data_IF_352191878292
#
_entry.id   IF_352191878292
#
_cell.length_a   1.000
_cell.length_b   1.000
_cell.length_c   1.000
_cell.angle_alpha   90.00
_cell.angle_beta   90.00
_cell.angle_gamma   90.00
#
_symmetry.space_group_name_H-M   'P 1'
#
loop_
_entity.id
_entity.type
_entity.pdbx_description
1 polymer ?
#
# COMPACT_ATOMS: atom_id res chain seq x y z
N UNK A 1 31.16 72.31 -7.82
CA UNK A 1 30.35 70.98 -6.97
C UNK A 1 29.65 70.41 -7.59
N UNK A 2 30.06 69.55 -8.56
CA UNK A 2 28.77 68.61 -9.48
C UNK A 2 29.28 67.43 -9.64
N UNK A 3 29.22 66.16 -9.06
CA UNK A 3 29.52 64.49 -9.16
C UNK A 3 29.45 64.06 -11.07
N UNK A 4 30.45 63.35 -10.84
CA UNK A 4 30.45 62.51 -11.43
C UNK A 4 29.70 61.15 -11.81
N UNK A 5 28.97 60.91 -13.00
CA UNK A 5 28.63 59.56 -12.81
C UNK A 5 28.27 58.71 -14.27
N UNK A 6 29.32 57.99 -14.03
CA UNK A 6 29.05 56.68 -15.35
C UNK A 6 27.99 55.64 -14.97
N UNK A 7 27.07 55.29 -15.95
CA UNK A 7 25.91 54.26 -15.73
C UNK A 7 26.10 53.43 -17.30
N UNK A 8 26.76 51.98 -16.17
CA UNK A 8 26.98 51.02 -17.05
C UNK A 8 25.45 50.03 -17.48
N UNK A 9 25.31 49.34 -18.78
CA UNK A 9 24.70 48.33 -19.33
C UNK A 9 24.02 47.72 -17.78
N UNK A 10 22.90 46.72 -17.98
CA UNK A 10 22.23 46.28 -17.50
C UNK A 10 21.68 45.48 -18.45
N UNK A 11 21.93 44.12 -18.78
CA UNK A 11 21.95 42.86 -19.41
C UNK A 11 20.93 42.29 -18.74
N UNK A 12 19.40 42.20 -18.44
CA UNK A 12 18.62 41.62 -17.50
C UNK A 12 18.42 39.76 -18.42
N UNK A 13 19.09 38.99 -18.08
CA UNK A 13 18.87 37.71 -18.71
C UNK A 13 17.91 36.82 -17.70
N UNK A 14 16.77 36.93 -18.09
CA UNK A 14 15.78 36.31 -17.27
C UNK A 14 16.02 34.72 -17.48
N UNK A 15 16.60 34.32 -16.59
CA UNK A 15 17.03 32.70 -16.54
C UNK A 15 15.41 31.86 -16.23
N UNK A 16 14.91 30.88 -17.36
CA UNK A 16 13.78 29.86 -17.71
C UNK A 16 14.37 29.01 -16.13
N UNK A 17 13.64 29.04 -14.94
CA UNK A 17 14.08 27.93 -13.58
C UNK A 17 13.15 26.64 -14.44
N UNK A 18 13.14 25.82 -15.09
CA UNK A 18 12.63 24.73 -15.20
C UNK A 18 12.69 23.67 -13.93
N UNK A 19 11.46 23.76 -13.58
CA UNK A 19 11.18 22.99 -11.88
C UNK A 19 11.36 21.67 -12.70
N UNK A 20 12.17 20.86 -12.32
CA UNK A 20 12.12 19.23 -12.79
C UNK A 20 11.52 18.64 -11.81
N UNK A 21 9.89 18.19 -12.15
CA UNK A 21 8.93 17.61 -10.74
C UNK A 21 9.37 16.20 -11.29
N UNK A 22 10.41 15.89 -10.20
CA UNK A 22 10.58 14.39 -9.75
C UNK A 22 9.42 13.76 -9.73
N UNK A 23 9.09 13.27 -10.65
CA UNK A 23 8.08 11.73 -9.97
C UNK A 23 9.44 11.02 -9.32
N UNK A 24 8.57 10.98 -7.63
CA UNK A 24 8.73 9.75 -7.23
C UNK A 24 9.09 8.50 -6.96
N UNK A 25 10.32 8.35 -7.73
CA UNK A 25 10.19 6.69 -8.25
C UNK A 25 10.02 6.47 -6.37
N UNK A 26 8.54 5.41 -6.63
CA UNK A 26 8.46 4.44 -5.38
C UNK A 26 9.85 3.67 -4.74
N UNK A 27 10.23 3.67 -3.95
CA UNK A 27 11.30 3.42 -2.74
C UNK A 27 11.02 1.67 -2.95
N UNK A 28 11.57 0.84 -3.55
CA UNK A 28 11.91 -0.06 -3.94
C UNK A 28 11.41 -0.97 -3.10
N UNK A 29 12.26 -0.65 -1.29
CA UNK A 29 12.04 -1.04 -0.19
C UNK A 29 10.69 -1.09 0.05
N UNK A 30 9.92 -0.10 -0.49
CA UNK A 30 8.08 -0.65 0.02
C UNK A 30 7.60 -0.21 -1.13
N UNK A 31 8.55 -1.61 -2.28
CA UNK A 31 7.37 -1.33 -2.87
C UNK A 31 7.00 -3.11 -3.31
N UNK A 32 5.53 -3.67 -3.23
CA UNK A 32 5.48 -5.14 -3.57
C UNK A 32 5.00 -4.82 -4.76
N UNK A 33 5.35 -6.49 -5.59
CA UNK A 33 4.49 -6.39 -6.22
C UNK A 33 4.19 -7.86 -6.53
N UNK A 34 2.67 -7.91 -6.87
CA UNK A 34 2.17 -9.21 -6.70
C UNK A 34 2.10 -9.52 -8.46
N UNK A 35 2.37 -10.78 -9.03
CA UNK A 35 2.50 -11.61 -10.41
C UNK A 35 1.12 -12.03 -10.33
N UNK A 36 0.18 -11.63 -10.93
CA UNK A 36 -0.99 -12.58 -11.54
C UNK A 36 -1.32 -12.77 -12.83
N UNK A 37 -1.50 -14.25 -13.47
CA UNK A 37 -2.01 -14.82 -14.49
C UNK A 37 -2.23 -13.41 -16.22
N UNK A 38 -2.18 -12.49 -15.45
CA UNK A 38 -2.90 -11.82 -16.28
C UNK A 38 -2.18 -10.11 -16.45
N UNK A 39 -0.80 -10.00 -15.41
CA UNK A 39 0.20 -8.75 -15.16
C UNK A 39 0.11 -8.69 -13.93
N UNK A 40 1.10 -7.85 -13.58
CA UNK A 40 1.69 -7.72 -12.16
C UNK A 40 0.54 -6.45 -11.64
N UNK A 41 0.45 -6.26 -10.06
CA UNK A 41 0.12 -5.19 -9.42
C UNK A 41 0.75 -4.59 -8.71
N UNK A 42 1.56 -3.94 -9.17
CA UNK A 42 2.17 -3.10 -8.15
C UNK A 42 1.47 -2.20 -6.69
N UNK A 43 2.31 -2.02 -5.76
CA UNK A 43 1.49 -1.77 -4.64
C UNK A 43 2.53 -1.02 -3.84
N UNK A 44 2.52 0.13 -3.62
CA UNK A 44 2.96 1.29 -2.87
C UNK A 44 2.90 1.07 -0.99
N UNK A 45 4.27 0.52 -0.82
CA UNK A 45 3.87 0.37 1.04
C UNK A 45 3.81 1.19 1.82
N UNK A 46 3.14 1.89 2.79
CA UNK A 46 3.23 3.28 3.14
C UNK A 46 4.02 3.18 5.15
N UNK A 47 5.14 3.19 5.26
CA UNK A 47 5.10 3.24 6.84
C UNK A 47 5.26 4.21 7.14
N UNK A 48 4.96 5.10 6.72
CA UNK A 48 4.58 6.75 7.41
C UNK A 48 3.19 6.29 7.70
N UNK A 49 2.27 5.81 7.66
CA UNK A 49 0.66 5.40 8.14
C UNK A 49 0.75 3.93 9.05
N UNK A 50 1.44 2.96 8.39
CA UNK A 50 1.22 1.60 9.23
C UNK A 50 2.77 0.79 9.22
N UNK A 51 3.68 1.78 9.95
CA UNK A 51 5.06 0.69 10.08
C UNK A 51 4.62 -0.49 10.77
N UNK A 52 4.18 -1.06 11.36
CA UNK A 52 4.01 -2.44 11.95
C UNK A 52 3.54 -3.52 10.78
N UNK A 53 2.34 -2.69 10.51
CA UNK A 53 1.71 -3.52 9.06
C UNK A 53 2.79 -3.84 8.39
N UNK A 54 3.21 -2.87 7.31
CA UNK A 54 4.46 -3.26 6.50
C UNK A 54 5.70 -3.54 6.31
N UNK A 55 6.17 -3.57 7.91
CA UNK A 55 7.31 -4.98 8.40
C UNK A 55 6.22 -6.51 8.38
N UNK A 56 5.40 -6.51 8.68
CA UNK A 56 4.96 -7.80 8.73
C UNK A 56 4.59 -7.86 7.43
N UNK A 57 4.06 -7.65 6.34
CA UNK A 57 3.54 -7.28 5.24
C UNK A 57 5.24 -7.55 4.29
N UNK A 58 5.91 -6.93 4.36
CA UNK A 58 7.56 -7.41 4.10
C UNK A 58 8.45 -9.16 4.50
N UNK A 59 8.01 -9.06 6.02
CA UNK A 59 8.32 -10.34 6.08
C UNK A 59 7.84 -11.18 5.70
N UNK A 60 6.41 -11.49 5.46
CA UNK A 60 5.83 -12.61 4.57
C UNK A 60 5.90 -13.14 3.60
N UNK A 61 6.43 -11.54 2.45
CA UNK A 61 6.65 -11.79 1.44
C UNK A 61 8.09 -12.19 1.09
N UNK A 62 9.28 -12.03 1.94
CA UNK A 62 10.33 -11.96 2.04
C UNK A 62 10.39 -13.71 2.20
N UNK A 63 9.44 -14.11 2.68
CA UNK A 63 9.18 -15.83 3.43
C UNK A 63 8.51 -16.66 2.06
N UNK A 64 8.03 -16.02 0.79
CA UNK A 64 7.20 -16.86 0.29
C UNK A 64 5.81 -17.25 0.30
N UNK A 65 5.51 -16.54 1.54
CA UNK A 65 4.37 -17.01 2.59
C UNK A 65 2.87 -16.17 1.12
N UNK A 66 2.99 -15.90 0.71
CA UNK A 66 1.90 -14.96 -0.37
C UNK A 66 1.79 -16.14 -1.71
N UNK A 67 3.17 -16.76 -1.83
CA UNK A 67 3.04 -17.50 -2.99
C UNK A 67 1.96 -18.84 -3.44
N UNK A 68 1.43 -18.75 -4.36
CA UNK A 68 -0.02 -18.91 -4.81
C UNK A 68 -1.41 -19.26 -3.84
N UNK A 69 -0.97 -17.87 -3.06
CA UNK A 69 -2.33 -17.86 -1.82
C UNK A 69 -3.49 -17.17 -3.05
N UNK A 70 -4.49 -17.65 -2.78
CA UNK A 70 -5.80 -16.85 -3.55
C UNK A 70 -6.09 -15.14 -3.11
N UNK A 71 -6.86 -14.86 -3.93
CA UNK A 71 -7.80 -13.86 -4.02
C UNK A 71 -9.59 -14.63 -3.55
N UNK A 72 -9.65 -15.03 -2.59
CA UNK A 72 -9.94 -15.89 -2.02
C UNK A 72 -11.60 -15.05 -2.04
N UNK A 73 -11.73 -14.02 -1.61
CA UNK A 73 -12.92 -13.01 -1.34
C UNK A 73 -13.03 -12.10 -2.34
N UNK A 74 -13.50 -11.73 -3.38
CA UNK A 74 -13.50 -10.61 -4.26
C UNK A 74 -15.36 -9.93 -4.64
N UNK A 75 -15.30 -9.37 -4.56
CA UNK A 75 -16.48 -8.73 -4.45
C UNK A 75 -16.47 -6.81 -5.59
N UNK A 76 -17.43 -7.88 -6.41
CA UNK A 76 -17.44 -6.23 -7.77
C UNK A 76 -17.86 -5.08 -7.49
N UNK A 77 -17.45 -3.96 -7.62
CA UNK A 77 -17.83 -2.80 -6.69
C UNK A 77 -17.36 -2.67 -5.39
N UNK A 78 -16.37 -3.20 -4.58
CA UNK A 78 -15.78 -2.98 -3.42
C UNK A 78 -14.72 -3.51 -3.21
N UNK A 79 -13.94 -4.89 -3.13
CA UNK A 79 -12.95 -5.18 -2.79
C UNK A 79 -12.39 -6.03 -3.34
N UNK A 80 -10.91 -6.73 -3.48
CA UNK A 80 -10.52 -8.03 -3.91
C UNK A 80 -9.48 -8.53 -2.52
N UNK A 81 -9.92 -9.52 -1.59
CA UNK A 81 -8.84 -9.77 -0.70
C UNK A 81 -8.27 -11.18 -0.88
N UNK A 82 -7.22 -11.12 -0.32
CA UNK A 82 -5.93 -12.18 -0.14
C UNK A 82 -5.45 -12.59 0.76
N UNK A 83 -4.23 -12.85 1.07
CA UNK A 83 -3.09 -13.00 2.21
C UNK A 83 -3.62 -14.15 3.06
N UNK A 84 -4.76 -15.34 3.16
CA UNK A 84 -5.02 -16.04 3.99
C UNK A 84 -3.66 -17.49 3.61
N UNK A 85 -2.96 -17.12 4.28
CA UNK A 85 -1.04 -18.01 3.71
C UNK A 85 -1.67 -19.12 4.75
N UNK A 86 -2.56 -19.69 5.16
CA UNK A 86 -2.75 -21.25 5.91
C UNK A 86 -3.77 -21.80 5.23
N UNK A 87 -4.80 -21.61 5.07
CA UNK A 87 -5.69 -22.16 4.38
C UNK A 87 -5.99 -21.32 2.82
N UNK A 88 -5.31 -20.76 2.55
CA UNK A 88 -5.63 -20.12 0.85
C UNK A 88 -4.37 -20.26 0.12
N UNK A 89 -3.46 -21.11 0.31
CA UNK A 89 -2.47 -21.46 -0.88
C UNK A 89 -3.14 -22.58 -1.84
N UNK A 90 -2.85 -22.47 -3.01
CA UNK A 90 -3.71 -23.43 -3.69
C UNK A 90 -2.96 -24.60 -4.31
N UNK A 91 -1.50 -24.65 -3.61
CA UNK A 91 -0.72 -25.49 -3.93
C UNK A 91 -0.50 -26.40 -2.98
N UNK A 92 -0.90 -25.57 -1.67
CA UNK A 92 -0.20 -26.31 -0.33
C UNK A 92 -1.63 -26.14 0.64
N UNK A 93 -2.45 -27.26 0.66
CA UNK A 93 -3.28 -27.18 1.92
C UNK A 93 -4.49 -26.00 1.01
N UNK A 94 -5.05 -25.50 0.21
CA UNK A 94 -6.16 -24.62 0.18
C UNK A 94 -7.80 -25.58 0.81
N UNK A 95 -8.00 -24.81 1.44
CA UNK A 95 -9.36 -25.23 2.17
C UNK A 95 -10.48 -23.88 1.83
N UNK A 96 -11.40 -25.04 0.93
CA UNK A 96 -12.58 -23.91 0.74
C UNK A 96 -13.82 -23.82 1.65
N UNK A 97 -13.61 -24.32 2.78
CA UNK A 97 -14.48 -24.36 3.79
C UNK A 97 -14.10 -23.07 5.13
N UNK A 98 -12.46 -23.06 4.92
CA UNK A 98 -11.60 -22.29 6.14
C UNK A 98 -10.88 -21.11 5.66
N UNK A 99 -10.94 -20.77 4.05
CA UNK A 99 -10.54 -19.57 3.42
C UNK A 99 -11.04 -18.54 3.97
N UNK A 100 -10.13 -17.73 4.43
CA UNK A 100 -10.61 -15.99 4.58
C UNK A 100 -10.47 -15.86 6.24
N UNK A 101 -10.60 -17.22 7.48
CA UNK A 101 -9.95 -17.50 8.48
C UNK A 101 -9.19 -17.52 9.22
N UNK A 102 -7.94 -17.56 8.43
CA UNK A 102 -6.82 -18.11 8.41
C UNK A 102 -5.65 -16.53 8.66
N UNK A 103 -4.40 -17.03 9.05
CA UNK A 103 -3.40 -16.07 9.11
C UNK A 103 -1.77 -16.95 9.15
N UNK A 104 -0.61 -15.88 9.02
CA UNK A 104 0.76 -16.38 9.42
C UNK A 104 1.13 -16.85 10.70
N UNK A 105 1.56 -17.77 11.10
CA UNK A 105 2.63 -17.98 12.30
C UNK A 105 3.12 -16.62 13.08
N UNK A 106 3.29 -14.93 12.21
CA UNK A 106 3.32 -13.63 13.65
C UNK A 106 2.13 -13.96 14.45
N UNK A 107 2.46 -12.85 15.27
CA UNK A 107 1.22 -12.44 16.22
C UNK A 107 0.17 -11.34 15.44
N UNK A 108 -0.88 -11.42 15.77
CA UNK A 108 -2.05 -10.52 15.40
C UNK A 108 -0.80 -8.69 15.73
N UNK A 109 -1.65 -7.67 14.53
CA UNK A 109 -1.15 -6.45 14.94
C UNK A 109 -1.96 -5.34 15.33
N UNK A 110 -1.76 -4.29 16.49
CA UNK A 110 -2.43 -3.19 17.10
C UNK A 110 -2.68 -2.77 15.76
N UNK A 111 -4.12 -2.03 15.37
CA UNK A 111 -4.88 -1.12 14.83
C UNK A 111 -3.48 0.02 13.88
N UNK A 112 -3.51 0.37 13.32
CA UNK A 112 -2.97 1.66 12.76
C UNK A 112 -4.02 2.47 11.64
N UNK A 113 -4.79 3.25 12.11
CA UNK A 113 -5.81 3.83 11.50
C UNK A 113 -5.30 5.52 10.84
N UNK A 114 -5.58 5.50 9.85
CA UNK A 114 -5.39 7.01 9.19
C UNK A 114 -6.76 7.69 9.24
N UNK A 115 -6.07 9.05 9.65
CA UNK A 115 -7.39 9.99 9.19
C UNK A 115 -7.07 10.79 7.67
N UNK A 116 -6.08 10.93 7.60
CA UNK A 116 -5.70 11.54 6.07
C UNK A 116 -5.90 10.59 5.08
N UNK A 117 -6.17 9.36 5.05
CA UNK A 117 -6.10 8.44 4.00
C UNK A 117 -7.71 7.44 3.94
N UNK A 118 -8.21 7.72 2.97
CA UNK A 118 -9.53 7.21 2.60
C UNK A 118 -9.63 6.14 1.76
N UNK A 119 -10.40 4.78 2.14
CA UNK A 119 -10.21 3.19 1.37
C UNK A 119 -10.95 4.18 -0.05
N UNK A 120 -10.62 4.20 -1.22
CA UNK A 120 -10.48 4.87 -2.70
C UNK A 120 -10.46 3.83 -3.66
N UNK A 121 -10.55 3.63 -4.59
CA UNK A 121 -10.01 2.46 -5.70
C UNK A 121 -8.23 2.41 -5.60
N UNK A 122 -7.87 1.37 -5.87
CA UNK A 122 -6.31 1.28 -5.30
C UNK A 122 -5.93 1.12 -4.30
N UNK A 123 -6.37 1.59 -2.72
CA UNK A 123 -6.17 1.74 -1.54
C UNK A 123 -6.53 0.38 -1.44
N UNK A 124 -5.18 -0.04 -0.67
CA UNK A 124 -4.64 -1.31 -0.02
C UNK A 124 -5.04 -1.25 1.44
N UNK A 125 -5.83 -2.05 2.14
CA UNK A 125 -6.37 -1.93 3.61
C UNK A 125 -6.42 -3.37 4.16
N UNK A 126 -5.89 -3.72 5.37
CA UNK A 126 -5.11 -4.72 6.77
C UNK A 126 -7.09 -5.31 6.50
N UNK A 127 -7.14 -6.72 6.33
CA UNK A 127 -8.29 -7.48 7.00
C UNK A 127 -7.98 -7.86 8.36
N UNK A 128 -9.01 -7.88 9.18
CA UNK A 128 -8.94 -8.24 10.77
C UNK A 128 -10.42 -8.89 10.83
N UNK A 129 -10.78 -9.23 11.68
CA UNK A 129 -11.83 -10.04 12.65
C UNK A 129 -12.30 -8.91 13.44
N UNK A 130 -13.55 -9.33 13.85
CA UNK A 130 -14.10 -7.80 14.47
C UNK A 130 -13.51 -6.60 15.89
N UNK A 131 -12.46 -7.89 16.38
CA UNK A 131 -11.30 -6.92 16.78
C UNK A 131 -10.43 -6.29 16.25
N UNK A 132 -10.30 -4.81 16.30
CA UNK A 132 -9.20 -3.97 15.83
C UNK A 132 -8.20 -4.61 15.77
N UNK A 133 -7.65 -5.11 16.65
CA UNK A 133 -6.20 -5.65 16.79
C UNK A 133 -6.08 -6.68 16.29
N UNK A 134 -6.54 -7.67 15.31
CA UNK A 134 -6.61 -9.12 15.09
C UNK A 134 -5.84 -9.00 13.63
N UNK A 135 -5.67 -7.72 13.06
CA UNK A 135 -5.02 -7.88 11.51
C UNK A 135 -4.06 -9.09 11.83
N UNK A 136 -3.31 -9.93 10.60
CA UNK A 136 -2.15 -10.68 10.78
C UNK A 136 -1.50 -10.42 9.51
N UNK A 137 -2.17 -11.68 8.39
CA UNK A 137 -1.09 -11.50 7.08
C UNK A 137 -2.66 -11.19 5.61
N UNK A 138 -4.06 -11.03 6.13
CA UNK A 138 -4.46 -10.97 4.90
C UNK A 138 -4.87 -9.48 4.63
N UNK A 139 -5.11 -8.77 3.60
CA UNK A 139 -5.38 -8.01 3.48
C UNK A 139 -6.45 -7.64 1.68
N UNK A 140 -6.36 -6.58 1.91
CA UNK A 140 -7.85 -6.19 0.39
C UNK A 140 -7.48 -4.94 -0.25
N UNK A 141 -7.61 -5.27 -1.49
CA UNK A 141 -7.41 -3.66 -2.16
C UNK A 141 -8.81 -3.77 -3.27
N UNK A 142 -9.17 -2.26 -3.24
CA UNK A 142 -10.64 -1.66 -2.87
C UNK A 142 -10.63 -1.31 -4.70
N UNK A 143 -11.77 -1.77 -5.23
CA UNK A 143 -12.08 -1.09 -6.42
C UNK A 143 -12.82 0.24 -6.41
N UNK A 144 -13.60 0.28 -5.37
CA UNK A 144 -14.75 1.48 -5.50
C UNK A 144 -14.37 1.93 -4.21
N UNK A 145 -14.79 3.54 -3.89
CA UNK A 145 -14.92 4.22 -2.74
C UNK A 145 -15.50 3.24 -1.63
N UNK A 146 -15.16 3.06 -0.36
CA UNK A 146 -15.71 2.38 0.75
C UNK A 146 -15.48 3.35 2.27
N UNK A 147 -16.00 4.85 2.19
CA UNK A 147 -15.93 5.20 3.29
C UNK A 147 -16.79 5.23 4.65
N UNK A 148 -17.43 3.91 5.07
CA UNK A 148 -17.66 3.04 6.34
C UNK A 148 -16.34 2.22 7.13
N UNK A 149 -15.22 2.31 5.95
CA UNK A 149 -13.85 1.79 6.33
C UNK A 149 -12.76 2.79 7.05
N UNK A 150 -13.24 3.97 6.70
CA UNK A 150 -12.32 5.10 6.85
C UNK A 150 -12.30 5.39 8.35
N UNK A 151 -10.44 5.40 8.73
CA UNK A 151 -10.67 4.97 9.94
C UNK A 151 -10.92 3.98 10.98
N UNK A 152 -11.45 2.93 10.43
CA UNK A 152 -12.04 1.15 10.71
C UNK A 152 -10.73 0.56 10.76
N UNK A 153 -10.17 0.97 9.59
CA UNK A 153 -9.01 -0.37 8.93
C UNK A 153 -7.59 0.07 8.58
N UNK A 154 -6.62 -0.32 9.57
CA UNK A 154 -5.34 -0.15 8.74
C UNK A 154 -5.46 0.18 6.78
#
# INVERSE_FOLDING_TARGET
>A
MQLKKLASFLVVLAGLVTASVSAFAADPENTMVITLKDGDVTIALRPDLAPKHVEQIKKLVRQGAYDNVAFHRVIDGFMAQTGDVKFGNMKKGFSAEAVGTGGSDLPALPAEFSQTEHHKRGVVGMARSQDPNSANSQFFIMFAPAPPLDGQYT
#
